data_IF_798485702362
#
_entry.id   IF_798485702362
#
_cell.length_a   1.000
_cell.length_b   1.000
_cell.length_c   1.000
_cell.angle_alpha   90.00
_cell.angle_beta   90.00
_cell.angle_gamma   90.00
#
_symmetry.space_group_name_H-M   'P 1'
#
loop_
_entity.id
_entity.type
_entity.pdbx_description
1 polymer ?
#
# COMPACT_ATOMS: atom_id res chain seq x y z
N UNK A 1 -3.06 13.70 13.48
CA UNK A 1 -2.95 13.79 12.44
C UNK A 1 -2.97 13.02 11.24
N UNK A 2 -3.61 12.93 10.80
CA UNK A 2 -3.62 11.77 9.60
C UNK A 2 -2.97 11.77 8.77
N UNK A 3 -2.52 10.11 8.52
CA UNK A 3 -1.15 10.15 7.67
C UNK A 3 -1.94 10.37 6.17
N UNK A 4 -0.63 11.21 5.24
CA UNK A 4 -1.34 11.41 4.10
C UNK A 4 -0.30 10.50 2.94
N UNK A 5 -0.96 9.06 2.61
CA UNK A 5 -0.91 7.97 1.85
C UNK A 5 -0.47 8.66 0.19
N UNK A 6 -1.37 9.92 -0.37
CA UNK A 6 -0.73 10.16 -1.98
C UNK A 6 0.43 10.93 -1.52
N UNK A 7 0.65 11.55 -0.72
CA UNK A 7 2.07 12.54 -0.20
C UNK A 7 3.23 11.30 -0.21
N UNK A 8 3.14 10.03 0.38
CA UNK A 8 3.88 8.69 0.44
C UNK A 8 4.52 8.16 -1.12
N UNK A 9 2.94 8.10 -1.76
CA UNK A 9 3.06 7.49 -3.18
C UNK A 9 4.23 8.41 -4.00
N UNK A 10 3.42 10.21 -3.79
CA UNK A 10 4.38 10.63 -4.73
C UNK A 10 5.33 10.84 -4.22
N UNK A 11 6.33 11.09 -3.11
CA UNK A 11 7.45 11.05 -2.76
C UNK A 11 8.00 9.39 -3.01
N UNK A 12 7.52 8.18 -3.34
CA UNK A 12 8.01 6.94 -3.62
C UNK A 12 8.51 6.71 -2.25
N UNK A 13 7.68 6.49 -1.11
CA UNK A 13 8.33 6.60 0.51
C UNK A 13 7.75 4.95 1.00
N UNK A 14 9.01 4.06 1.00
CA UNK A 14 8.29 2.85 1.54
C UNK A 14 7.39 3.18 3.42
N UNK A 15 6.53 2.54 3.54
CA UNK A 15 5.58 3.02 4.56
C UNK A 15 5.78 1.28 5.43
N UNK A 16 5.73 1.96 6.43
CA UNK A 16 4.87 0.27 7.28
C UNK A 16 3.67 0.68 8.36
N UNK A 17 2.74 -0.19 8.52
CA UNK A 17 1.35 -0.41 9.02
C UNK A 17 1.29 -1.72 9.60
N UNK A 18 0.48 -1.64 11.15
CA UNK A 18 -0.27 -3.03 11.58
C UNK A 18 -0.98 -3.10 10.62
N UNK A 19 -1.52 -4.41 10.19
CA UNK A 19 -2.39 -5.33 9.48
C UNK A 19 -2.65 -6.77 9.63
N UNK A 20 -3.84 -6.98 10.31
CA UNK A 20 -4.36 -8.82 10.40
C UNK A 20 -3.12 -9.55 10.96
N UNK A 21 -2.89 -8.71 12.26
CA UNK A 21 -1.95 -9.72 13.31
C UNK A 21 -0.13 -9.21 13.44
N UNK A 22 -0.25 -8.28 12.37
CA UNK A 22 0.90 -8.27 12.58
C UNK A 22 1.73 -6.98 11.36
N UNK A 23 3.15 -6.43 11.77
CA UNK A 23 3.54 -5.04 10.58
C UNK A 23 3.71 -5.45 9.32
N UNK A 24 3.22 -4.87 8.52
CA UNK A 24 3.63 -4.89 7.43
C UNK A 24 4.45 -3.87 6.75
N UNK A 25 5.39 -3.95 5.49
CA UNK A 25 6.70 -2.68 5.19
C UNK A 25 6.17 -2.95 3.43
N UNK A 26 5.92 -1.78 2.73
CA UNK A 26 5.03 -1.49 1.66
C UNK A 26 5.47 -1.17 1.13
N UNK A 27 6.37 -0.84 -0.60
CA UNK A 27 6.13 0.21 -1.48
C UNK A 27 4.42 0.81 -1.99
N UNK A 28 4.21 1.80 -1.36
CA UNK A 28 2.73 2.31 -2.01
C UNK A 28 2.23 2.54 -3.29
N UNK A 29 2.00 2.43 -4.55
CA UNK A 29 1.66 2.04 -5.61
C UNK A 29 0.17 3.20 -5.90
N UNK A 30 -0.49 2.49 -5.40
CA UNK A 30 -2.19 2.82 -6.26
C UNK A 30 -3.09 2.81 -4.75
N UNK A 31 -3.66 4.42 -4.63
CA UNK A 31 -4.78 4.39 -3.69
C UNK A 31 -5.99 5.25 -4.21
N UNK A 32 -7.18 4.38 -4.13
CA UNK A 32 -8.49 4.76 -4.36
C UNK A 32 -9.21 3.85 -3.75
N UNK A 33 -10.64 3.95 -4.42
CA UNK A 33 -11.71 3.18 -3.80
C UNK A 33 -12.24 2.06 -4.72
N UNK A 34 -12.14 1.07 -3.75
CA UNK A 34 -12.97 -0.33 -4.41
C UNK A 34 -14.63 -0.79 -4.80
N UNK A 35 -14.80 -1.11 -5.58
CA UNK A 35 -16.32 -1.39 -6.12
C UNK A 35 -17.28 -1.56 -4.77
N UNK A 36 -16.97 -1.20 -3.31
CA UNK A 36 -17.43 -1.54 -2.27
C UNK A 36 -17.68 -0.30 -1.37
N UNK A 37 -17.29 0.58 -1.96
CA UNK A 37 -17.20 1.97 -1.24
C UNK A 37 -16.11 2.09 -0.71
N UNK A 38 -15.07 1.54 -0.15
CA UNK A 38 -14.21 1.21 0.71
C UNK A 38 -12.51 2.01 -0.11
N UNK A 39 -11.84 2.70 1.05
CA UNK A 39 -10.50 3.48 0.75
C UNK A 39 -10.00 2.06 0.57
N UNK A 40 -8.75 1.64 -0.32
CA UNK A 40 -8.05 0.99 -0.78
C UNK A 40 -6.78 1.29 -1.05
N UNK A 41 -5.28 0.69 -0.43
CA UNK A 41 -4.01 0.26 -1.60
C UNK A 41 -3.37 -0.26 -2.00
N UNK A 42 -3.08 -0.53 -2.74
CA UNK A 42 -2.47 -1.17 -3.90
C UNK A 42 -0.78 -1.34 -3.80
N UNK A 43 -0.70 -1.91 -3.22
CA UNK A 43 1.46 -1.99 -3.04
C UNK A 43 1.88 -3.29 -2.81
N UNK A 44 3.44 -3.02 -2.62
CA UNK A 44 4.28 -4.15 -2.92
C UNK A 44 4.92 -4.50 -1.88
N UNK A 45 4.53 -5.60 -1.07
CA UNK A 45 4.98 -5.75 0.41
C UNK A 45 6.82 -6.25 -0.10
N UNK A 46 7.31 -6.11 0.99
CA UNK A 46 8.79 -5.75 0.87
C UNK A 46 9.17 -6.68 2.27
N UNK A 47 8.28 -6.60 2.41
CA UNK A 47 8.98 -7.23 4.51
C UNK A 47 7.62 -7.05 5.54
N UNK A 48 8.31 -7.75 6.63
CA UNK A 48 6.86 -8.12 7.47
C UNK A 48 6.17 -8.88 7.93
N UNK A 49 5.23 -8.98 8.32
CA UNK A 49 4.38 -10.29 8.84
C UNK A 49 3.54 -11.05 7.81
N UNK A 50 3.37 -12.03 7.69
CA UNK A 50 2.51 -12.69 6.42
C UNK A 50 2.29 -14.21 7.23
N UNK A 51 0.86 -14.30 7.25
CA UNK A 51 0.60 -15.45 7.73
C UNK A 51 0.49 -16.84 7.32
N UNK A 52 0.72 -16.49 5.70
CA UNK A 52 1.16 -17.57 4.77
C UNK A 52 2.36 -18.14 4.69
N UNK A 53 3.94 -17.12 5.16
CA UNK A 53 4.79 -17.51 5.43
C UNK A 53 5.56 -16.63 3.98
N UNK A 54 4.90 -15.96 3.38
CA UNK A 54 5.19 -15.78 1.86
C UNK A 54 5.08 -14.05 2.02
N UNK A 55 5.98 -13.14 2.48
CA UNK A 55 5.99 -11.85 2.94
C UNK A 55 6.29 -10.72 1.64
N UNK A 56 6.07 -11.57 0.65
CA UNK A 56 6.83 -10.43 -0.99
C UNK A 56 6.11 -10.35 -1.62
N UNK A 57 5.09 -9.63 -2.45
CA UNK A 57 4.47 -9.33 -3.55
C UNK A 57 3.51 -7.95 -3.56
N UNK A 58 2.24 -8.47 -4.57
CA UNK A 58 1.27 -7.38 -4.66
C UNK A 58 0.01 -7.58 -3.49
N UNK A 59 -0.42 -6.66 -2.77
CA UNK A 59 -1.13 -7.04 -1.99
C UNK A 59 -1.85 -5.67 -2.03
N UNK A 60 -3.31 -6.11 -1.72
CA UNK A 60 -4.15 -4.77 -1.82
C UNK A 60 -5.02 -4.83 0.33
N UNK A 61 -4.98 -3.71 0.08
CA UNK A 61 -4.78 -3.38 1.51
C UNK A 61 -6.24 -2.64 2.07
N UNK A 62 -7.30 -2.80 3.02
CA UNK A 62 -8.10 -1.94 3.29
C UNK A 62 -7.55 -0.96 4.15
N UNK A 63 -7.49 0.52 3.88
CA UNK A 63 -6.85 1.30 4.39
C UNK A 63 -7.95 1.56 6.18
N UNK A 64 -9.07 1.10 6.43
CA UNK A 64 -9.52 1.66 7.47
C UNK A 64 -9.23 0.49 8.45
N UNK A 65 -8.72 -0.64 7.98
CA UNK A 65 -8.15 -1.77 9.11
C UNK A 65 -6.28 -1.39 9.04
N UNK A 66 -5.78 -0.39 8.41
CA UNK A 66 -3.98 -0.44 8.64
C UNK A 66 -4.13 0.94 10.03
N UNK A 67 -3.41 -0.06 10.85
CA UNK A 67 -2.78 0.66 12.01
C UNK A 67 -1.68 0.99 12.12
N UNK A 68 -1.23 2.53 12.51
CA UNK A 68 0.07 3.08 12.62
C UNK A 68 1.12 3.30 11.92
N UNK A 69 0.21 3.83 10.32
CA UNK A 69 1.37 4.12 9.35
C UNK A 69 1.97 5.00 9.80
N UNK A 70 3.28 4.65 9.03
CA UNK A 70 4.47 4.91 9.13
C UNK A 70 5.21 5.41 7.92
N UNK A 71 6.50 6.35 8.13
CA UNK A 71 7.31 6.28 7.05
C UNK A 71 8.54 5.30 7.48
N UNK A 72 9.23 4.82 6.51
CA UNK A 72 10.67 3.94 7.18
C UNK A 72 11.67 4.60 6.74
N UNK A 73 11.52 6.21 6.44
CA UNK A 73 12.64 7.09 5.77
C UNK A 73 13.75 5.90 4.65
N UNK A 74 12.87 5.16 3.95
CA UNK A 74 13.40 4.57 2.30
C UNK A 74 12.53 5.06 1.68
N UNK A 75 12.95 5.37 0.48
CA UNK A 75 13.01 5.77 -0.72
C UNK A 75 12.38 4.05 -1.82
N UNK A 76 11.37 4.31 -2.70
CA UNK A 76 11.78 2.74 -3.98
C UNK A 76 11.51 3.82 -5.31
N UNK A 77 12.71 3.92 -5.93
CA UNK A 77 12.57 4.06 -6.94
C UNK A 77 12.46 3.20 -8.51
N UNK A 78 12.24 1.83 -8.41
CA UNK A 78 11.40 1.28 -9.77
C UNK A 78 10.04 0.90 -9.41
N UNK A 79 9.78 0.77 -10.59
CA UNK A 79 8.21 0.44 -10.70
C UNK A 79 8.36 -1.18 -10.71
N UNK A 80 7.45 -1.92 -9.77
CA UNK A 80 7.42 -3.11 -9.60
C UNK A 80 6.59 -4.16 -10.60
N UNK A 81 7.60 -4.94 -11.19
CA UNK A 81 6.54 -5.89 -11.74
C UNK A 81 5.42 -6.05 -11.83
N UNK A 82 4.75 -5.78 -12.94
CA UNK A 82 3.04 -6.63 -12.84
C UNK A 82 2.42 -5.21 -12.47
N UNK A 83 2.94 -3.96 -11.97
CA UNK A 83 2.02 -2.34 -11.84
C UNK A 83 0.67 -2.48 -13.01
N UNK A 84 -0.07 -2.30 -12.29
CA UNK A 84 -1.20 -1.65 -13.21
C UNK A 84 -1.31 -0.19 -12.85
N UNK A 85 -1.76 1.04 -13.59
CA UNK A 85 -1.95 1.86 -12.76
C UNK A 85 -3.46 2.36 -13.46
N UNK A 86 -4.46 1.36 -13.69
CA UNK A 86 -5.08 1.22 -13.84
C UNK A 86 -5.97 0.33 -12.83
N UNK A 87 -5.58 0.03 -12.25
CA UNK A 87 -6.12 -1.06 -11.13
C UNK A 87 -7.27 -1.45 -10.88
N UNK A 88 -7.24 -2.82 -11.64
CA UNK A 88 -9.33 -3.42 -11.84
C UNK A 88 -9.54 -4.09 -10.00
N UNK A 89 -9.00 -3.77 -8.88
CA UNK A 89 -9.59 -3.55 -7.70
C UNK A 89 -9.90 -2.56 -6.97
N UNK A 90 -9.90 -1.03 -8.24
CA UNK A 90 -10.49 0.23 -8.43
C UNK A 90 -11.56 0.42 -9.10
N UNK A 91 -12.51 0.97 -8.54
CA UNK A 91 -13.32 1.86 -9.53
C UNK A 91 -13.05 3.28 -9.82
N UNK A 92 -12.47 4.11 -8.90
CA UNK A 92 -11.76 5.45 -8.72
C UNK A 92 -10.80 5.30 -7.97
N UNK A 93 -9.48 5.84 -8.87
CA UNK A 93 -8.61 6.49 -8.20
C UNK A 93 -8.17 7.69 -7.92
N UNK A 94 -7.44 7.71 -6.83
CA UNK A 94 -6.82 9.24 -6.28
C UNK A 94 -5.72 9.14 -6.23
N UNK A 95 -4.76 8.63 -6.16
CA UNK A 95 -3.26 8.95 -6.42
C UNK A 95 -2.62 7.53 -6.69
N UNK A 96 -1.28 7.54 -7.62
CA UNK A 96 -0.95 6.31 -8.15
C UNK A 96 0.74 7.15 -8.59
N UNK A 97 1.54 6.44 -8.35
CA UNK A 97 3.41 6.75 -9.16
C UNK A 97 3.15 6.74 -10.25
#
# INVERSE_FOLDING_TARGET
MDFDICSAIENREVIQFYYDGGIRIVEPFCYGINSKGNYVLRAYQIGGYSSSGEPIGWRLYNVDKMINISLTGRNFTQIRPGYNPNDRGMVRIICNV
#
